data_IF_364022513952
#
_entry.id   IF_364022513952
#
_cell.length_a   1.000
_cell.length_b   1.000
_cell.length_c   1.000
_cell.angle_alpha   90.00
_cell.angle_beta   90.00
_cell.angle_gamma   90.00
#
_symmetry.space_group_name_H-M   'P 1'
#
loop_
_entity.id
_entity.type
_entity.pdbx_description
1 polymer ?
#
# COMPACT_ATOMS: atom_id res chain seq x y z
N UNK A 1 -42.42 37.17 0.76
CA UNK A 1 -42.12 35.63 -0.20
C UNK A 1 -40.98 35.78 -1.48
N UNK A 2 -39.95 35.59 -1.57
CA UNK A 2 -39.61 34.30 -1.11
C UNK A 2 -38.09 34.70 -1.23
N UNK A 3 -37.77 33.78 0.22
CA UNK A 3 -36.12 33.03 0.26
C UNK A 3 -36.07 32.09 -0.35
N UNK A 4 -34.40 32.04 -0.40
CA UNK A 4 -33.73 30.83 -0.85
C UNK A 4 -33.93 29.99 -1.74
N UNK A 5 -33.07 30.86 -2.61
CA UNK A 5 -32.92 30.14 -4.39
C UNK A 5 -31.26 30.07 -4.05
N UNK A 6 -30.28 31.04 -3.58
CA UNK A 6 -28.75 31.35 -3.95
C UNK A 6 -28.16 30.20 -3.24
N UNK A 7 -28.61 29.83 -2.08
CA UNK A 7 -27.19 29.10 -1.23
C UNK A 7 -27.87 27.56 -1.31
N UNK A 8 -28.71 27.20 -1.89
CA UNK A 8 -28.94 25.65 -1.76
C UNK A 8 -28.32 25.22 -3.21
N UNK A 9 -27.76 25.41 -4.18
CA UNK A 9 -27.10 25.10 -4.89
C UNK A 9 -25.43 24.87 -5.23
N UNK A 10 -25.11 25.93 -4.50
CA UNK A 10 -23.43 26.10 -3.76
C UNK A 10 -23.46 24.28 -3.15
N UNK A 11 -24.53 24.02 -1.94
CA UNK A 11 -23.80 23.29 -1.05
C UNK A 11 -23.83 22.04 -1.95
N UNK A 12 -25.07 21.77 -2.78
CA UNK A 12 -25.10 20.69 -3.46
C UNK A 12 -24.08 20.29 -4.39
N UNK A 13 -23.46 21.50 -5.56
CA UNK A 13 -22.45 21.03 -6.16
C UNK A 13 -20.82 20.72 -5.43
N UNK A 14 -21.12 21.65 -3.72
CA UNK A 14 -20.06 20.66 -3.01
C UNK A 14 -20.22 19.11 -2.69
N UNK A 15 -21.25 18.66 -2.18
CA UNK A 15 -21.28 17.37 -2.03
C UNK A 15 -21.17 16.30 -2.91
N UNK A 16 -21.69 16.77 -4.31
CA UNK A 16 -21.13 15.79 -5.34
C UNK A 16 -19.73 15.81 -5.53
N UNK A 17 -18.93 17.12 -5.21
CA UNK A 17 -17.13 16.45 -5.73
C UNK A 17 -16.85 15.69 -4.05
N UNK A 18 -17.40 14.82 -3.38
CA UNK A 18 -17.49 14.60 -2.21
C UNK A 18 -17.54 13.14 -2.64
N UNK A 19 -18.47 12.75 -3.85
CA UNK A 19 -18.65 11.25 -3.94
C UNK A 19 -17.84 10.47 -4.98
N UNK A 20 -16.80 11.02 -5.32
CA UNK A 20 -15.44 10.12 -5.88
C UNK A 20 -14.50 9.97 -4.83
N UNK A 21 -14.33 10.01 -3.47
CA UNK A 21 -13.84 8.53 -3.11
C UNK A 21 -14.05 7.82 -3.64
N UNK A 22 -13.36 7.29 -3.96
CA UNK A 22 -13.17 5.44 -4.85
C UNK A 22 -12.10 5.09 -3.53
N UNK A 23 -12.59 4.00 -2.97
CA UNK A 23 -11.96 3.61 -1.99
C UNK A 23 -11.14 2.63 -2.78
N UNK A 24 -10.17 3.04 -3.34
CA UNK A 24 -9.44 2.16 -4.47
C UNK A 24 -8.53 1.25 -3.74
N UNK A 25 -9.05 0.22 -3.19
CA UNK A 25 -8.31 -1.47 -2.96
C UNK A 25 -7.54 -1.99 -3.45
N UNK A 26 -6.61 -1.93 -3.21
CA UNK A 26 -4.99 -2.69 -3.99
C UNK A 26 -4.97 -3.59 -3.08
N UNK A 27 -4.47 -4.77 -4.31
CA UNK A 27 -4.00 -6.14 -3.76
C UNK A 27 -2.55 -6.07 -3.61
N UNK A 28 -2.36 -6.76 -2.63
CA UNK A 28 -0.51 -6.57 -2.15
C UNK A 28 -0.19 -8.05 -1.89
N UNK A 29 1.14 -8.30 -2.46
CA UNK A 29 1.55 -9.61 -1.94
C UNK A 29 1.27 -9.92 -0.06
N UNK A 30 1.26 -10.78 0.31
CA UNK A 30 1.36 -10.91 1.66
C UNK A 30 2.53 -12.15 2.32
N UNK A 31 3.62 -12.26 2.51
CA UNK A 31 4.27 -13.33 2.65
C UNK A 31 5.50 -13.06 3.98
N UNK A 32 5.65 -13.35 5.14
CA UNK A 32 6.56 -13.23 6.03
C UNK A 32 7.90 -14.46 5.78
N UNK A 33 8.78 -13.78 5.49
CA UNK A 33 10.51 -14.51 5.15
C UNK A 33 10.08 -15.26 3.78
N UNK A 34 9.67 -14.37 2.85
CA UNK A 34 9.38 -15.20 1.23
C UNK A 34 10.67 -15.96 1.14
N UNK A 35 11.43 -16.59 0.67
CA UNK A 35 12.35 -16.46 -0.61
C UNK A 35 11.96 -15.74 -1.76
N UNK A 36 13.16 -15.15 -2.39
CA UNK A 36 12.93 -14.11 -3.57
C UNK A 36 12.46 -15.03 -4.69
N UNK A 37 11.72 -15.56 -4.65
CA UNK A 37 10.57 -15.91 -5.89
C UNK A 37 10.57 -14.61 -6.76
N UNK A 38 11.12 -14.86 -7.70
CA UNK A 38 10.38 -14.09 -8.77
C UNK A 38 9.31 -14.57 -9.38
N UNK A 39 8.87 -15.65 -9.10
CA UNK A 39 7.58 -16.44 -9.65
C UNK A 39 7.04 -16.25 -7.99
N UNK A 40 6.11 -15.27 -7.53
CA UNK A 40 5.18 -14.93 -6.26
C UNK A 40 3.92 -15.76 -6.83
N UNK A 41 4.27 -16.99 -7.26
CA UNK A 41 3.42 -17.93 -7.43
C UNK A 41 2.19 -18.53 -6.20
N UNK A 42 3.20 -17.93 -4.95
CA UNK A 42 2.32 -18.98 -4.36
C UNK A 42 2.68 -17.82 -2.67
N UNK A 43 2.88 -16.79 -2.78
CA UNK A 43 2.77 -15.64 -2.15
C UNK A 43 1.08 -14.98 -2.42
N UNK A 44 0.52 -15.69 -0.77
CA UNK A 44 -0.96 -14.96 -0.68
C UNK A 44 -0.90 -13.75 -0.80
N UNK A 45 -2.12 -13.29 -1.40
CA UNK A 45 -2.26 -11.68 -1.58
C UNK A 45 -3.68 -11.31 -0.24
N UNK A 46 -3.17 -10.08 0.10
CA UNK A 46 -4.43 -9.57 1.22
C UNK A 46 -4.59 -8.02 -0.24
N UNK A 47 -6.34 -8.06 -0.10
CA UNK A 47 -7.11 -6.89 -0.49
C UNK A 47 -6.89 -5.83 0.85
N UNK A 48 -6.18 -4.75 0.75
CA UNK A 48 -6.67 -3.31 1.38
C UNK A 48 -7.62 -3.14 1.69
N UNK A 49 -8.41 -2.51 3.20
CA UNK A 49 -9.19 -1.88 3.43
C UNK A 49 -9.51 -0.47 3.78
N UNK A 50 -8.16 0.34 4.10
CA UNK A 50 -8.16 1.68 3.54
C UNK A 50 -7.57 1.93 2.62
N UNK A 51 -7.76 3.41 2.55
CA UNK A 51 -7.65 4.32 0.89
C UNK A 51 -6.14 4.49 1.05
N UNK A 52 -5.51 4.65 2.19
CA UNK A 52 -4.16 5.32 2.64
C UNK A 52 -3.28 4.09 2.54
N UNK A 53 -3.58 2.77 2.68
CA UNK A 53 -2.91 1.66 2.45
C UNK A 53 -2.14 1.25 1.19
N UNK A 54 -0.84 0.86 1.61
CA UNK A 54 0.43 1.17 0.34
C UNK A 54 0.75 -0.74 0.40
N UNK A 55 1.39 -0.95 -0.93
CA UNK A 55 1.68 -2.53 -0.77
C UNK A 55 3.03 -1.54 -0.37
N UNK A 56 3.39 -2.59 0.83
CA UNK A 56 4.82 -3.01 1.19
C UNK A 56 6.04 -3.71 1.11
N UNK A 57 7.30 -3.88 0.55
CA UNK A 57 8.04 -4.61 0.57
C UNK A 57 9.25 -4.30 1.43
N UNK A 58 9.63 -5.44 2.49
CA UNK A 58 10.80 -4.96 3.31
C UNK A 58 11.46 -5.74 3.07
N UNK A 59 13.45 -5.62 2.78
CA UNK A 59 13.97 -6.35 2.75
C UNK A 59 15.34 -6.58 3.59
N UNK A 60 15.63 -7.68 4.51
CA UNK A 60 16.80 -7.31 5.25
C UNK A 60 18.19 -8.27 5.10
N UNK A 61 19.16 -7.46 5.01
CA UNK A 61 20.46 -7.97 4.62
C UNK A 61 20.85 -8.84 6.19
N UNK A 62 21.28 -10.23 6.12
CA UNK A 62 21.83 -9.88 7.76
C UNK A 62 22.97 -11.10 6.91
N UNK A 63 24.44 -11.14 8.14
CA UNK A 63 25.43 -11.49 7.88
C UNK A 63 25.63 -12.69 8.98
N UNK A 64 25.39 -14.11 8.80
CA UNK A 64 25.48 -15.01 9.83
C UNK A 64 26.71 -15.64 9.45
N UNK A 65 27.71 -15.55 9.85
CA UNK A 65 29.19 -16.59 9.97
C UNK A 65 29.59 -16.98 8.53
N UNK A 66 29.41 -15.25 8.23
CA UNK A 66 30.22 -15.28 6.51
C UNK A 66 29.22 -15.30 5.80
N UNK A 67 28.18 -15.98 5.66
CA UNK A 67 27.08 -16.12 4.95
C UNK A 67 26.17 -14.62 4.71
N UNK A 68 25.87 -14.33 3.41
CA UNK A 68 24.59 -13.63 3.58
C UNK A 68 23.60 -14.14 3.29
N UNK A 69 22.22 -13.67 3.95
CA UNK A 69 20.98 -14.04 4.33
C UNK A 69 20.28 -12.88 3.35
N UNK A 70 19.33 -12.93 2.96
CA UNK A 70 18.02 -12.00 2.36
C UNK A 70 16.87 -12.46 2.66
N UNK A 71 16.25 -11.59 3.47
CA UNK A 71 14.76 -11.83 4.73
C UNK A 71 13.97 -10.63 3.68
N UNK A 72 12.62 -11.23 3.41
CA UNK A 72 11.98 -10.54 2.46
C UNK A 72 10.63 -10.88 3.33
N UNK A 73 9.92 -9.30 3.83
CA UNK A 73 8.40 -9.38 4.06
C UNK A 73 7.76 -8.81 3.11
N UNK A 74 6.67 -9.38 2.88
CA UNK A 74 5.87 -8.20 2.16
C UNK A 74 4.33 -7.73 2.75
N UNK A 75 3.57 -6.90 2.29
CA UNK A 75 2.13 -6.75 3.34
C UNK A 75 1.46 -5.45 2.23
N UNK A 76 0.61 -5.16 3.60
CA UNK A 76 0.15 -3.74 3.49
C UNK A 76 0.56 -2.53 4.13
N UNK A 77 0.45 -1.37 4.57
CA UNK A 77 0.66 -0.61 5.80
C UNK A 77 0.23 1.25 5.33
N UNK A 78 -0.77 1.43 5.74
CA UNK A 78 -1.40 2.86 6.12
C UNK A 78 -0.35 3.84 6.05
N UNK A 79 1.22 3.01 6.71
CA UNK A 79 2.16 4.41 6.91
C UNK A 79 3.60 4.12 6.45
N UNK A 80 3.27 3.26 4.72
CA UNK A 80 4.26 3.02 4.40
C UNK A 80 5.25 4.29 4.25
N UNK A 81 6.66 4.29 4.63
CA UNK A 81 8.05 5.31 4.70
C UNK A 81 8.78 4.25 3.73
N UNK A 82 9.34 4.92 2.52
CA UNK A 82 10.40 4.26 1.72
C UNK A 82 11.56 4.63 2.74
N UNK A 83 12.82 3.68 2.81
CA UNK A 83 14.00 4.01 3.56
C UNK A 83 15.25 2.84 3.03
N UNK A 84 16.09 3.01 2.93
CA UNK A 84 16.84 2.35 2.41
C UNK A 84 18.15 2.47 3.09
N UNK A 85 19.55 1.39 3.61
CA UNK A 85 20.30 1.62 4.47
C UNK A 85 21.16 0.32 3.72
N UNK A 86 22.57 -0.20 4.24
CA UNK A 86 23.23 -1.24 3.85
C UNK A 86 22.68 -2.30 4.42
N UNK A 87 21.80 -2.43 5.07
CA UNK A 87 21.06 -3.68 5.64
C UNK A 87 19.44 -3.80 5.98
N UNK A 88 18.60 -2.86 5.05
CA UNK A 88 17.64 -2.65 5.28
C UNK A 88 16.57 -1.70 4.15
N UNK A 89 16.05 -2.22 3.49
CA UNK A 89 15.02 -1.27 2.43
C UNK A 89 13.76 -1.94 2.81
N UNK A 90 12.79 -0.65 2.55
CA UNK A 90 11.58 -0.75 2.81
C UNK A 90 11.22 0.25 1.42
N UNK A 91 10.42 -1.04 0.99
CA UNK A 91 10.03 -0.05 -0.31
C UNK A 91 8.33 0.08 -0.36
N UNK A 92 7.53 1.10 -1.02
CA UNK A 92 6.15 1.69 -0.84
C UNK A 92 5.45 1.93 -1.95
N UNK A 93 4.66 1.31 -2.49
CA UNK A 93 3.88 1.57 -3.55
C UNK A 93 2.33 1.60 -3.53
N UNK A 94 1.56 2.33 -4.38
CA UNK A 94 0.23 2.00 -4.71
C UNK A 94 -0.95 1.64 -5.78
N UNK A 95 -0.23 0.65 -6.49
CA UNK A 95 -0.60 -0.51 -7.62
C UNK A 95 -0.34 -1.70 -6.91
N UNK A 96 -1.51 -2.63 -7.89
CA UNK A 96 -1.84 -4.21 -7.45
C UNK A 96 -0.38 -4.41 -7.58
N UNK A 97 -0.47 -5.50 -6.47
CA UNK A 97 0.75 -6.53 -6.89
C UNK A 97 2.63 -5.86 -6.88
N UNK A 98 2.37 -4.42 -6.34
CA UNK A 98 3.64 -3.84 -6.49
C UNK A 98 4.85 -4.27 -6.28
N UNK A 99 4.34 -4.59 -4.99
CA UNK A 99 5.77 -5.26 -3.76
C UNK A 99 5.82 -6.71 -4.53
N UNK A 100 5.92 -7.22 -5.58
CA UNK A 100 6.59 -7.87 -6.03
C UNK A 100 7.83 -8.00 -5.84
#
# INVERSE_FOLDING_TARGET
MLMKGSLVFLCTILLLSCMEFECRQIRCFSCSDCANSTLAVNDNFITTTRDTDRCMKTTILTSKSGQRQQMISRGASSNCAQYTSEYITIQCCSTDFCNA
#
